data_IF_803625288494
#
_entry.id   IF_803625288494
#
_cell.length_a   1.000
_cell.length_b   1.000
_cell.length_c   1.000
_cell.angle_alpha   90.00
_cell.angle_beta   90.00
_cell.angle_gamma   90.00
#
_symmetry.space_group_name_H-M   'P 1'
#
loop_
_entity.id
_entity.type
_entity.pdbx_description
1 polymer ?
#
# COMPACT_ATOMS: atom_id res chain seq x y z
N UNK A 1 9.53 -1.41 19.03
CA UNK A 1 9.03 0.44 19.14
C UNK A 1 8.42 0.49 20.77
N UNK A 2 8.85 1.63 20.37
CA UNK A 2 8.12 2.64 21.98
C UNK A 2 7.80 3.92 21.39
N UNK A 3 6.46 4.24 22.21
CA UNK A 3 6.00 5.66 21.92
C UNK A 3 6.20 5.96 23.88
N UNK A 4 6.48 7.58 23.51
CA UNK A 4 7.23 8.02 24.49
C UNK A 4 5.49 9.39 24.46
N UNK A 5 4.83 9.33 25.49
CA UNK A 5 3.76 10.40 25.36
C UNK A 5 4.23 12.01 25.70
N UNK A 6 5.40 11.96 26.71
CA UNK A 6 5.90 13.39 26.82
C UNK A 6 6.50 14.31 25.75
N UNK A 7 7.13 13.03 24.78
CA UNK A 7 7.88 13.74 23.74
C UNK A 7 7.75 13.70 22.80
N UNK A 8 6.25 13.22 22.29
CA UNK A 8 5.77 12.60 21.04
C UNK A 8 6.53 12.11 19.77
N UNK A 9 7.24 11.10 20.33
CA UNK A 9 8.28 10.39 19.74
C UNK A 9 7.76 8.94 19.57
N UNK A 10 8.29 8.05 18.38
CA UNK A 10 7.88 6.63 18.43
C UNK A 10 9.68 6.19 17.87
N UNK A 11 9.91 5.63 18.94
CA UNK A 11 11.33 5.17 18.90
C UNK A 11 10.95 3.51 18.30
N UNK A 12 12.08 3.55 17.43
CA UNK A 12 11.89 2.20 16.77
C UNK A 12 13.43 1.45 16.36
N UNK A 13 13.55 -0.02 16.50
CA UNK A 13 14.72 -1.01 16.10
C UNK A 13 15.36 -0.56 15.16
N UNK A 14 16.33 -0.60 14.75
CA UNK A 14 17.17 -1.19 13.61
C UNK A 14 16.48 -2.30 12.30
N UNK A 15 16.40 -3.46 13.42
CA UNK A 15 15.73 -4.73 12.32
C UNK A 15 13.85 -3.88 11.65
N UNK A 16 13.74 -3.00 12.88
CA UNK A 16 12.13 -2.46 12.36
C UNK A 16 12.19 -1.98 11.04
N UNK A 17 13.45 -1.01 11.13
CA UNK A 17 13.82 -0.01 10.03
C UNK A 17 14.37 -0.83 8.89
N UNK A 18 14.58 -1.78 8.79
CA UNK A 18 15.29 -3.24 8.34
C UNK A 18 14.05 -3.80 7.36
N UNK A 19 12.94 -3.95 8.23
CA UNK A 19 11.69 -4.33 7.30
C UNK A 19 11.21 -3.24 6.59
N UNK A 20 11.48 -2.14 6.46
CA UNK A 20 10.95 -1.08 5.86
C UNK A 20 11.26 -0.41 4.98
N UNK A 21 13.03 0.05 4.99
CA UNK A 21 13.65 -0.32 3.74
C UNK A 21 14.54 -0.98 3.23
N UNK A 22 14.14 -2.34 3.07
CA UNK A 22 14.80 -3.72 2.99
C UNK A 22 16.58 -4.13 3.15
N UNK A 23 17.23 -5.22 2.52
CA UNK A 23 18.31 -5.08 3.76
C UNK A 23 19.70 -4.18 3.48
N UNK A 24 19.46 -3.22 2.45
CA UNK A 24 20.29 -2.43 1.86
C UNK A 24 19.93 -1.15 2.41
N UNK A 25 19.11 -0.92 3.10
CA UNK A 25 18.23 0.53 2.93
C UNK A 25 18.88 1.29 4.53
N UNK A 26 19.27 0.75 5.18
CA UNK A 26 19.53 1.36 6.42
C UNK A 26 20.98 2.39 6.22
N UNK A 27 20.57 3.95 6.45
CA UNK A 27 21.59 4.99 6.00
C UNK A 27 21.95 5.05 7.48
N UNK A 28 23.84 5.24 7.45
CA UNK A 28 24.64 5.03 8.32
C UNK A 28 24.24 5.90 9.70
N UNK A 29 23.27 6.97 9.62
CA UNK A 29 22.76 7.61 10.53
C UNK A 29 20.95 7.64 10.64
N UNK A 30 20.16 6.94 10.22
CA UNK A 30 18.93 6.80 10.76
C UNK A 30 18.36 6.90 11.91
N UNK A 31 17.70 8.25 12.08
CA UNK A 31 16.59 8.44 12.77
C UNK A 31 16.03 7.52 13.49
N UNK A 32 16.41 6.57 14.90
CA UNK A 32 15.64 5.43 15.41
C UNK A 32 14.60 6.60 15.87
N UNK A 33 14.26 7.51 16.22
CA UNK A 33 13.16 8.03 16.67
C UNK A 33 12.33 9.16 15.96
N UNK A 34 11.27 9.04 15.35
CA UNK A 34 10.60 9.63 14.60
C UNK A 34 9.34 10.21 15.15
N UNK A 35 8.78 11.26 14.63
CA UNK A 35 7.85 11.89 14.33
C UNK A 35 6.35 10.70 14.34
N UNK A 36 5.26 11.12 15.43
CA UNK A 36 4.16 9.96 14.64
C UNK A 36 3.47 9.92 13.35
N UNK A 37 3.99 11.42 13.11
CA UNK A 37 3.77 11.39 10.98
C UNK A 37 4.65 10.47 10.00
N UNK A 38 6.05 10.26 10.72
CA UNK A 38 7.03 9.79 10.42
C UNK A 38 6.84 8.05 10.47
N UNK A 39 6.57 7.95 11.49
CA UNK A 39 6.01 6.92 11.87
C UNK A 39 4.71 6.33 11.00
N UNK A 40 3.57 7.05 10.28
CA UNK A 40 3.18 6.59 9.70
C UNK A 40 2.60 7.08 8.32
N UNK A 41 3.85 7.20 7.76
CA UNK A 41 4.19 7.38 6.40
C UNK A 41 3.62 6.91 5.12
N UNK A 42 4.23 5.25 5.78
CA UNK A 42 4.17 4.29 4.76
C UNK A 42 2.70 3.38 5.48
N UNK A 43 1.90 3.60 6.26
CA UNK A 43 0.95 2.90 6.64
C UNK A 43 -0.04 2.69 5.72
N UNK A 44 -0.61 2.01 4.94
CA UNK A 44 -1.68 1.47 3.96
C UNK A 44 -2.74 1.82 4.95
N UNK A 45 -2.99 0.77 5.60
CA UNK A 45 -3.90 0.74 6.42
C UNK A 45 -3.35 0.31 7.98
N UNK A 46 -4.23 0.66 8.71
CA UNK A 46 -4.09 0.08 10.52
C UNK A 46 -5.10 -0.42 11.17
N UNK A 47 -5.05 -1.39 11.54
CA UNK A 47 -6.59 -2.15 12.38
C UNK A 47 -6.26 -1.47 13.57
N UNK A 48 -7.58 -1.05 14.00
CA UNK A 48 -7.72 -0.63 15.42
C UNK A 48 -6.54 0.72 15.82
N UNK A 49 -6.45 1.55 14.72
CA UNK A 49 -5.35 2.47 15.14
C UNK A 49 -6.12 3.33 17.01
N UNK A 50 -7.54 3.51 16.59
CA UNK A 50 -8.45 4.63 17.66
C UNK A 50 -7.79 3.86 19.01
N UNK A 51 -7.66 2.35 19.47
CA UNK A 51 -7.46 1.53 20.52
C UNK A 51 -6.05 1.75 20.45
N UNK A 52 -4.65 1.80 20.05
CA UNK A 52 -3.51 2.02 19.90
C UNK A 52 -3.50 3.95 20.90
N UNK A 53 -4.21 4.62 19.69
CA UNK A 53 -4.30 6.01 20.07
C UNK A 53 -4.64 6.16 21.75
N UNK A 54 -5.77 5.60 21.71
CA UNK A 54 -6.23 5.66 23.45
C UNK A 54 -5.26 5.19 24.37
N UNK A 55 -4.75 4.14 23.61
CA UNK A 55 -3.47 3.37 25.03
C UNK A 55 -2.09 4.17 24.95
N UNK A 56 -2.04 4.95 23.71
CA UNK A 56 -0.52 5.61 23.82
C UNK A 56 -1.01 6.90 24.88
N UNK A 57 -2.23 7.58 24.55
CA UNK A 57 -2.57 8.75 25.15
C UNK A 57 -2.71 8.21 27.06
N UNK A 58 -3.25 7.26 27.18
CA UNK A 58 -3.43 6.76 28.92
C UNK A 58 -3.15 5.15 28.93
N UNK A 59 -1.83 4.83 29.22
CA UNK A 59 -1.09 3.75 29.47
C UNK A 59 -1.16 2.69 30.44
N UNK A 60 -2.60 1.60 29.80
CA UNK A 60 -2.46 0.79 31.39
C UNK A 60 -1.67 -0.30 30.84
N UNK A 61 -0.66 -0.46 31.98
CA UNK A 61 0.76 -1.87 31.97
C UNK A 61 -0.16 -3.28 31.83
N UNK A 62 -1.29 -3.39 32.56
CA UNK A 62 -2.62 -4.56 31.92
C UNK A 62 -2.99 -4.90 31.00
N UNK A 63 -3.34 -4.07 29.80
CA UNK A 63 -3.67 -4.26 28.91
C UNK A 63 -2.94 -4.19 27.95
N UNK A 64 -2.90 -5.01 26.62
CA UNK A 64 -2.42 -5.32 25.69
C UNK A 64 -3.27 -5.31 24.41
N UNK A 65 -2.64 -4.44 23.62
CA UNK A 65 -3.09 -4.16 21.91
C UNK A 65 -2.76 -5.00 21.53
N UNK A 66 -3.36 -5.45 20.28
CA UNK A 66 -3.37 -6.53 18.84
C UNK A 66 -4.03 -5.97 17.86
N UNK A 67 -3.18 -5.80 16.79
CA UNK A 67 -3.48 -5.50 15.57
C UNK A 67 -2.75 -5.89 14.48
N UNK A 68 -3.16 -5.34 13.32
CA UNK A 68 -2.68 -5.75 11.66
C UNK A 68 -2.54 -4.33 10.82
N UNK A 69 -1.25 -4.03 10.62
CA UNK A 69 -1.20 -2.89 9.69
C UNK A 69 -0.66 -3.10 8.20
N UNK A 70 -1.59 -2.84 7.51
CA UNK A 70 -0.41 -2.75 5.91
C UNK A 70 0.39 -1.63 5.78
N UNK A 71 1.60 -2.11 4.99
CA UNK A 71 2.81 -1.29 5.07
C UNK A 71 3.38 -1.01 3.57
N UNK A 72 3.71 -0.13 2.99
CA UNK A 72 3.90 -0.26 1.72
C UNK A 72 5.42 -0.15 1.84
N UNK A 73 6.28 -1.37 1.29
CA UNK A 73 7.83 -1.69 1.51
C UNK A 73 7.76 -0.79 0.42
N UNK A 74 9.40 0.03 0.42
CA UNK A 74 10.28 0.88 -0.37
C UNK A 74 10.67 0.30 -1.63
N UNK A 75 10.59 -0.96 -1.77
CA UNK A 75 10.37 -1.86 -2.99
C UNK A 75 8.93 -1.95 -3.64
N UNK A 76 8.09 -1.35 -3.36
CA UNK A 76 6.80 -1.31 -4.32
C UNK A 76 6.01 -2.53 -3.87
N UNK A 77 6.46 -3.28 -2.67
CA UNK A 77 5.16 -4.25 -2.25
C UNK A 77 4.78 -3.99 -0.56
N UNK A 78 3.28 -4.49 -0.55
CA UNK A 78 2.93 -4.17 0.88
C UNK A 78 3.15 -5.56 1.38
N UNK A 79 3.46 -4.85 2.34
CA UNK A 79 3.41 -6.31 3.92
C UNK A 79 2.78 -6.40 4.82
N UNK A 80 2.30 -7.03 5.25
CA UNK A 80 1.49 -6.99 6.87
C UNK A 80 1.94 -7.12 7.78
N UNK A 81 1.63 -6.65 8.68
CA UNK A 81 2.40 -6.84 10.23
C UNK A 81 1.18 -7.00 11.30
N UNK A 82 2.07 -7.39 11.94
CA UNK A 82 1.14 -8.01 13.59
C UNK A 82 1.91 -7.64 14.01
N UNK A 83 0.88 -6.74 15.10
CA UNK A 83 1.67 -5.71 16.03
C UNK A 83 0.91 -6.27 17.28
N UNK A 84 1.99 -6.27 18.43
CA UNK A 84 1.98 -6.33 19.69
C UNK A 84 1.84 -5.25 20.71
N UNK A 85 1.38 -4.52 21.95
CA UNK A 85 1.75 -3.27 22.27
C UNK A 85 1.24 -3.26 23.34
N UNK A 86 2.07 -2.68 24.54
CA UNK A 86 1.77 -3.20 26.01
C UNK A 86 1.73 -1.49 26.53
N UNK A 87 0.67 -1.05 27.06
CA UNK A 87 1.12 -0.14 28.35
C UNK A 87 2.15 0.05 29.21
N UNK A 88 2.68 1.10 29.11
CA UNK A 88 3.98 1.21 30.60
C UNK A 88 3.93 2.31 31.28
N UNK A 89 3.53 2.64 32.80
CA UNK A 89 3.67 4.06 33.41
C UNK A 89 4.13 3.33 34.66
N UNK A 90 5.09 3.75 34.43
CA UNK A 90 6.56 3.52 35.58
C UNK A 90 7.31 4.85 35.45
N UNK A 91 8.05 4.98 36.50
CA UNK A 91 8.84 6.07 36.48
C UNK A 91 10.64 5.77 35.84
N UNK A 92 10.12 4.75 35.06
CA UNK A 92 11.48 4.66 33.59
C UNK A 92 10.54 5.27 32.35
N UNK A 93 9.23 4.81 32.41
CA UNK A 93 8.39 4.65 30.99
C UNK A 93 7.28 5.50 30.93
N UNK A 94 7.14 6.14 30.35
CA UNK A 94 5.43 6.49 30.60
C UNK A 94 4.70 6.52 28.62
N UNK A 95 4.03 5.40 28.31
CA UNK A 95 3.90 5.75 27.09
C UNK A 95 3.56 4.04 26.75
N UNK A 96 4.14 3.78 25.67
CA UNK A 96 3.62 2.12 25.18
C UNK A 96 5.06 1.53 24.91
N UNK A 97 4.96 0.07 24.71
CA UNK A 97 6.15 -0.51 24.02
C UNK A 97 5.45 -1.44 23.28
N UNK A 98 5.90 -1.95 22.27
CA UNK A 98 5.72 -2.98 21.41
C UNK A 98 6.34 -3.62 20.18
N UNK A 99 6.23 -4.60 19.28
CA UNK A 99 7.09 -5.11 18.79
C UNK A 99 6.13 -5.25 16.81
N UNK A 100 6.14 -5.02 16.29
CA UNK A 100 5.71 -5.90 15.04
C UNK A 100 6.54 -6.99 14.66
N UNK A 101 5.71 -7.61 13.63
CA UNK A 101 6.27 -8.52 12.85
C UNK A 101 5.68 -8.89 11.73
N UNK A 102 6.49 -8.82 10.75
CA UNK A 102 5.74 -9.33 9.17
C UNK A 102 5.68 -10.69 8.89
N UNK A 103 4.28 -10.45 8.48
CA UNK A 103 3.61 -12.27 8.87
C UNK A 103 3.56 -12.34 7.23
N UNK A 104 3.40 -11.56 6.57
CA UNK A 104 2.89 -11.31 5.11
C UNK A 104 3.20 -12.84 4.58
N UNK A 105 3.89 -13.51 4.33
CA UNK A 105 4.12 -14.88 4.37
C UNK A 105 2.90 -15.95 4.46
N UNK A 106 2.38 -15.66 5.64
CA UNK A 106 1.04 -16.36 5.93
C UNK A 106 -0.10 -15.32 6.19
N UNK A 107 -0.11 -14.45 6.24
CA UNK A 107 -1.35 -13.72 6.17
C UNK A 107 -1.05 -12.25 5.27
N UNK A 108 -0.77 -12.60 3.65
CA UNK A 108 -0.86 -11.94 2.83
C UNK A 108 -1.77 -10.33 3.29
N UNK A 109 -1.42 -8.96 2.55
CA UNK A 109 -1.93 -7.74 3.03
C UNK A 109 -3.43 -8.01 2.31
N UNK A 110 -4.38 -7.47 2.89
CA UNK A 110 -5.46 -6.91 2.90
C UNK A 110 -5.82 -5.74 2.44
N UNK A 111 -5.93 -4.73 1.34
CA UNK A 111 -6.81 -3.57 1.89
C UNK A 111 -8.52 -3.72 1.59
N UNK A 112 -8.99 -3.56 2.21
CA UNK A 112 -10.37 -3.34 1.70
C UNK A 112 -11.14 -2.65 0.89
N UNK A 113 -11.95 -3.31 0.14
CA UNK A 113 -13.00 -2.80 -1.02
C UNK A 113 -13.10 -1.15 -0.99
N UNK A 114 -13.63 -0.81 0.90
CA UNK A 114 -14.24 0.01 1.34
C UNK A 114 -13.35 1.21 1.20
N UNK A 115 -12.17 0.84 1.57
CA UNK A 115 -10.89 1.71 1.37
C UNK A 115 -10.66 1.79 0.00
N UNK A 116 -11.22 1.36 -1.17
CA UNK A 116 -11.04 1.34 -2.64
C UNK A 116 -12.53 1.78 -2.89
N UNK A 117 -13.93 1.85 -2.56
CA UNK A 117 -15.38 2.13 -2.87
C UNK A 117 -15.30 3.41 -3.26
N UNK A 118 -15.08 4.19 -1.70
CA UNK A 118 -14.83 5.93 -2.16
C UNK A 118 -14.27 6.32 -3.22
N UNK A 119 -13.67 5.45 -4.16
CA UNK A 119 -12.99 5.64 -5.42
C UNK A 119 -13.64 5.05 -6.70
N UNK A 120 -15.04 4.74 -6.39
CA UNK A 120 -15.29 3.99 -7.13
C UNK A 120 -16.91 4.86 -7.59
N UNK A 121 -17.12 5.85 -6.87
CA UNK A 121 -18.96 6.46 -7.48
C UNK A 121 -18.75 7.72 -8.80
N UNK A 122 -17.97 6.75 -9.81
CA UNK A 122 -18.26 6.71 -11.20
C UNK A 122 -18.48 5.18 -12.05
N UNK A 123 -18.92 4.84 -11.56
CA UNK A 123 -19.50 3.31 -12.21
C UNK A 123 -20.09 2.47 -10.72
N UNK A 124 -21.08 2.80 -11.04
CA UNK A 124 -22.22 1.59 -10.28
C UNK A 124 -21.83 -0.14 -11.23
N UNK A 125 -21.43 -0.68 -10.11
CA UNK A 125 -22.34 -2.16 -9.85
C UNK A 125 -21.58 -2.94 -8.67
N UNK A 126 -22.14 -2.78 -7.50
CA UNK A 126 -21.67 -3.39 -6.46
C UNK A 126 -20.60 -4.88 -6.82
N UNK A 127 -19.78 -4.66 -5.93
CA UNK A 127 -19.29 -6.06 -5.19
C UNK A 127 -19.02 -5.89 -3.79
N UNK A 128 -20.51 -5.87 -3.04
CA UNK A 128 -20.81 -6.11 -1.74
C UNK A 128 -20.36 -7.63 -1.94
N UNK A 129 -19.51 -8.18 -1.13
CA UNK A 129 -19.16 -9.35 -0.20
C UNK A 129 -20.85 -9.52 0.29
N UNK A 130 -21.54 -10.31 -0.54
CA UNK A 130 -22.56 -10.84 0.04
C UNK A 130 -22.56 -12.51 -0.65
N UNK A 131 -23.00 -12.98 0.29
CA UNK A 131 -22.92 -14.73 0.38
C UNK A 131 -24.28 -14.54 0.03
N UNK A 132 -24.33 -14.67 -1.78
CA UNK A 132 -25.25 -15.47 -2.30
C UNK A 132 -24.62 -15.84 -3.36
N UNK A 133 -24.95 -17.63 -3.89
CA UNK A 133 -24.91 -18.14 -5.00
C UNK A 133 -25.53 -18.08 -6.13
N UNK A 134 -24.97 -16.77 -7.20
CA UNK A 134 -25.03 -16.86 -8.57
C UNK A 134 -24.15 -17.35 -9.50
N UNK A 135 -24.82 -18.31 -10.13
CA UNK A 135 -23.75 -18.77 -11.15
C UNK A 135 -23.61 -18.76 -12.45
N UNK A 136 -23.57 -17.24 -12.45
CA UNK A 136 -23.24 -16.65 -13.66
C UNK A 136 -21.69 -15.87 -13.92
N UNK A 137 -21.34 -16.64 -14.88
CA UNK A 137 -19.83 -16.13 -15.36
C UNK A 137 -19.83 -14.65 -15.68
N UNK A 138 -19.68 -13.34 -15.26
CA UNK A 138 -19.17 -12.23 -15.84
C UNK A 138 -18.36 -12.45 -16.63
N UNK A 139 -18.41 -12.59 -18.07
CA UNK A 139 -17.92 -13.02 -19.16
C UNK A 139 -17.00 -11.79 -20.12
N UNK A 140 -16.97 -10.78 -19.24
CA UNK A 140 -15.89 -9.29 -19.52
C UNK A 140 -14.66 -9.45 -19.43
N UNK A 141 -14.11 -10.49 -19.62
CA UNK A 141 -12.70 -10.85 -19.63
C UNK A 141 -11.63 -9.70 -20.61
N UNK A 142 -12.11 -8.89 -20.91
CA UNK A 142 -11.61 -7.41 -21.38
C UNK A 142 -11.78 -6.15 -20.31
N UNK A 143 -12.61 -5.82 -19.20
CA UNK A 143 -13.25 -4.74 -18.39
C UNK A 143 -11.99 -4.42 -18.00
N UNK A 144 -11.92 -3.11 -17.19
CA UNK A 144 -11.52 -2.34 -17.13
C UNK A 144 -10.51 -3.13 -15.12
N UNK A 145 -9.16 -2.60 -15.33
CA UNK A 145 -8.75 -3.16 -13.95
C UNK A 145 -8.09 -2.47 -12.87
N UNK A 146 -8.51 -2.19 -11.78
CA UNK A 146 -8.16 -1.54 -10.85
C UNK A 146 -6.60 -2.19 -9.65
N UNK A 147 -5.95 -1.41 -9.63
CA UNK A 147 -4.65 -1.94 -9.01
C UNK A 147 -4.44 -0.67 -8.33
N UNK A 148 -3.25 -0.96 -7.30
CA UNK A 148 -2.33 -0.06 -6.63
C UNK A 148 -1.02 0.44 -6.99
N UNK A 149 -0.81 1.11 -7.66
CA UNK A 149 1.07 1.39 -8.30
C UNK A 149 1.46 2.05 -7.55
N UNK A 150 2.95 1.63 -7.24
CA UNK A 150 3.58 2.50 -6.08
C UNK A 150 5.08 2.91 -6.70
N UNK A 151 5.52 3.87 -6.63
CA UNK A 151 6.66 4.49 -6.96
C UNK A 151 7.26 4.99 -5.53
N UNK A 152 8.89 4.93 -5.49
CA UNK A 152 9.69 5.41 -4.98
C UNK A 152 11.37 5.55 -5.55
N UNK A 153 11.76 6.49 -5.27
CA UNK A 153 13.35 6.50 -5.47
C UNK A 153 14.32 5.35 -5.67
N UNK A 154 13.61 4.19 -4.88
CA UNK A 154 14.36 3.16 -5.02
C UNK A 154 13.93 2.19 -6.30
N UNK A 155 12.86 2.09 -6.43
CA UNK A 155 12.22 1.84 -7.37
C UNK A 155 13.03 2.23 -8.69
N UNK A 156 13.57 1.36 -9.66
CA UNK A 156 13.60 1.40 -10.98
C UNK A 156 12.23 2.11 -12.09
N UNK A 157 11.82 1.22 -11.65
CA UNK A 157 10.41 1.67 -12.41
C UNK A 157 8.70 1.48 -11.32
N UNK A 158 8.25 2.17 -11.70
CA UNK A 158 6.80 1.95 -10.98
C UNK A 158 5.94 0.49 -11.25
N UNK A 159 5.72 -0.18 -9.60
CA UNK A 159 5.27 -1.42 -9.69
C UNK A 159 4.10 -1.49 -9.19
N UNK A 160 3.22 -2.34 -9.89
CA UNK A 160 1.54 -2.99 -9.43
C UNK A 160 2.10 -3.28 -8.19
N UNK A 161 1.38 -2.93 -6.92
CA UNK A 161 1.78 -3.10 -5.46
C UNK A 161 0.47 -4.35 -5.28
N UNK A 162 -0.44 -4.08 -5.81
CA UNK A 162 -1.71 -5.06 -5.10
C UNK A 162 -2.37 -4.62 -6.75
N UNK A 163 -3.09 -5.67 -7.04
CA UNK A 163 -4.39 -6.17 -7.44
C UNK A 163 -5.64 -5.97 -6.87
N UNK A 164 -6.48 -4.78 -7.09
CA UNK A 164 -7.63 -4.63 -6.24
C UNK A 164 -8.85 -5.10 -7.27
N UNK A 165 -9.20 -5.61 -8.28
CA UNK A 165 -10.25 -5.99 -9.15
C UNK A 165 -9.50 -7.20 -9.53
N UNK A 166 -10.10 -8.00 -9.97
CA UNK A 166 -10.17 -9.19 -10.98
C UNK A 166 -8.76 -8.68 -12.11
N UNK A 167 -7.86 -9.37 -12.82
CA UNK A 167 -6.69 -9.10 -13.40
C UNK A 167 -7.45 -9.40 -14.84
N UNK A 168 -7.92 -8.80 -16.20
CA UNK A 168 -8.25 -9.46 -17.13
C UNK A 168 -6.80 -9.99 -18.00
N UNK A 169 -7.58 -11.09 -18.48
CA UNK A 169 -6.95 -12.10 -18.98
C UNK A 169 -5.53 -11.55 -20.34
N UNK A 170 -6.30 -10.52 -20.88
CA UNK A 170 -4.99 -10.27 -21.95
C UNK A 170 -3.59 -9.49 -21.36
N UNK A 171 -3.75 -9.11 -20.21
CA UNK A 171 -2.38 -8.51 -19.58
C UNK A 171 -1.66 -9.96 -18.99
N UNK A 172 -0.88 -9.85 -19.04
CA UNK A 172 0.56 -10.75 -18.73
C UNK A 172 1.57 -9.78 -17.62
N UNK A 173 0.63 -10.17 -16.19
CA UNK A 173 1.21 -9.72 -15.31
C UNK A 173 1.44 -10.59 -14.05
N UNK A 174 1.15 -12.02 -14.13
CA UNK A 174 2.45 -13.24 -13.53
C UNK A 174 3.04 -13.25 -14.34
N UNK A 175 4.73 -13.29 -13.69
CA UNK A 175 5.88 -13.34 -14.30
C UNK A 175 6.84 -13.59 -12.84
N UNK A 176 7.38 -14.96 -12.61
CA UNK A 176 8.18 -15.13 -11.46
C UNK A 176 9.45 -14.18 -11.65
N UNK A 177 9.72 -13.36 -10.88
CA UNK A 177 10.99 -12.52 -10.59
C UNK A 177 11.26 -10.99 -11.83
N UNK A 178 9.77 -11.15 -12.68
CA UNK A 178 9.99 -10.07 -13.35
C UNK A 178 8.62 -8.80 -13.23
N UNK A 179 8.79 -7.74 -12.03
CA UNK A 179 7.81 -6.83 -11.42
C UNK A 179 7.58 -5.91 -12.45
N UNK A 180 7.93 -5.99 -14.03
CA UNK A 180 7.54 -5.10 -14.64
C UNK A 180 6.45 -5.40 -15.85
N UNK A 181 5.22 -4.67 -15.27
CA UNK A 181 4.16 -4.87 -15.78
C UNK A 181 4.05 -3.41 -17.26
N UNK A 182 4.59 -2.63 -16.76
CA UNK A 182 4.61 -1.21 -17.96
C UNK A 182 5.96 -1.29 -18.91
N UNK A 183 5.95 -0.85 -20.05
CA UNK A 183 6.97 -0.49 -20.76
C UNK A 183 8.02 -0.07 -20.17
N UNK A 184 9.07 -0.49 -20.55
CA UNK A 184 10.05 0.70 -19.58
C UNK A 184 10.24 2.47 -20.29
N UNK A 185 9.77 2.27 -21.69
CA UNK A 185 9.89 3.57 -21.76
C UNK A 185 8.81 4.59 -21.89
N UNK A 186 7.47 3.96 -20.97
CA UNK A 186 6.40 4.64 -20.58
C UNK A 186 6.39 4.77 -19.34
N UNK A 187 7.76 4.27 -18.19
CA UNK A 187 7.41 3.94 -16.89
C UNK A 187 8.41 5.86 -16.48
N UNK A 188 8.87 7.07 -17.57
CA UNK A 188 9.09 8.27 -16.60
C UNK A 188 7.71 9.07 -17.03
N UNK A 189 6.87 8.85 -17.72
CA UNK A 189 5.29 9.14 -18.05
C UNK A 189 4.47 9.02 -16.73
N UNK A 190 4.76 7.62 -16.57
CA UNK A 190 4.14 6.89 -15.12
C UNK A 190 4.55 7.78 -14.46
N UNK A 191 5.97 8.13 -13.76
CA UNK A 191 6.19 8.61 -12.93
C UNK A 191 6.23 9.60 -12.88
N UNK A 192 6.38 10.65 -13.65
CA UNK A 192 6.04 12.21 -13.56
C UNK A 192 4.20 12.55 -13.13
N UNK A 193 3.52 11.37 -13.21
CA UNK A 193 1.70 11.21 -12.28
C UNK A 193 2.10 11.26 -10.74
N UNK A 194 3.17 10.40 -10.64
CA UNK A 194 3.15 10.96 -8.64
C UNK A 194 4.07 12.32 -8.38
N UNK A 195 4.74 13.14 -9.71
CA UNK A 195 5.17 14.26 -8.93
C UNK A 195 3.80 15.28 -9.53
N UNK A 196 3.33 15.09 -10.17
CA UNK A 196 1.80 15.99 -10.82
C UNK A 196 0.90 16.20 -9.50
N UNK A 197 0.34 14.32 -9.61
CA UNK A 197 -1.25 14.35 -9.38
C UNK A 197 -0.93 15.75 -7.39
N UNK A 198 -2.21 16.01 -7.04
CA UNK A 198 -2.74 16.81 -6.07
C UNK A 198 -3.71 16.53 -5.50
N UNK A 199 -4.23 16.74 -4.20
CA UNK A 199 -5.64 16.24 -4.15
C UNK A 199 -6.12 15.54 -4.47
N UNK A 200 -7.63 15.42 -4.87
CA UNK A 200 -7.73 14.81 -5.41
C UNK A 200 -8.37 14.00 -6.92
N UNK A 201 -7.18 14.93 -8.11
CA UNK A 201 -7.42 15.20 -8.90
C UNK A 201 -6.96 13.50 -9.99
N UNK A 202 -7.44 13.09 -10.86
CA UNK A 202 -7.10 12.05 -11.86
C UNK A 202 -6.24 12.06 -12.82
N UNK A 203 -5.33 11.89 -13.30
CA UNK A 203 -4.34 12.24 -14.51
C UNK A 203 -4.51 10.33 -15.71
N UNK A 204 -5.21 10.74 -16.67
CA UNK A 204 -4.79 9.62 -17.67
C UNK A 204 -3.68 9.58 -18.11
N UNK A 205 -2.73 8.56 -18.16
CA UNK A 205 -1.71 8.38 -19.21
C UNK A 205 -1.79 7.09 -20.07
N UNK A 206 -1.37 7.15 -21.10
CA UNK A 206 -1.29 5.92 -22.08
C UNK A 206 -0.25 5.50 -22.24
N UNK A 207 -0.39 4.41 -21.55
CA UNK A 207 1.40 3.35 -21.64
C UNK A 207 1.12 1.81 -22.12
N UNK A 208 2.00 1.43 -22.89
CA UNK A 208 1.97 -0.24 -22.96
C UNK A 208 2.04 -0.94 -21.90
N UNK A 209 1.28 -1.89 -21.49
CA UNK A 209 1.09 -2.93 -20.84
C UNK A 209 1.71 -4.25 -21.17
N UNK A 210 2.24 -4.97 -20.82
CA UNK A 210 3.02 -6.17 -20.90
C UNK A 210 1.60 -7.62 -21.05
N UNK A 211 1.64 -8.09 -22.32
CA UNK A 211 0.32 -8.59 -22.71
C UNK A 211 0.59 -9.68 -23.68
N UNK A 212 -0.38 -10.68 -23.84
CA UNK A 212 -0.13 -11.93 -24.57
C UNK A 212 -0.71 -11.66 -25.84
N UNK A 213 0.40 -10.90 -26.66
CA UNK A 213 -0.05 -10.06 -28.41
C UNK A 213 1.69 -10.82 -29.22
N UNK A 214 1.58 -10.44 -30.07
CA UNK A 214 2.96 -10.96 -31.12
C UNK A 214 3.69 -10.03 -30.31
N UNK A 215 3.67 -8.50 -30.16
CA UNK A 215 4.63 -7.34 -29.47
C UNK A 215 5.22 -7.83 -27.90
N UNK A 216 4.04 -8.24 -27.30
CA UNK A 216 4.39 -8.64 -26.24
C UNK A 216 3.71 -7.28 -25.19
N UNK A 217 3.12 -6.76 -25.56
CA UNK A 217 3.13 -5.20 -25.30
C UNK A 217 1.45 -4.85 -26.16
N UNK A 218 0.68 -4.27 -25.47
CA UNK A 218 -0.65 -3.53 -25.55
C UNK A 218 -0.92 -2.34 -25.20
N UNK A 219 -1.23 -1.56 -25.86
CA UNK A 219 -1.74 -0.27 -25.32
C UNK A 219 -2.82 -0.14 -24.11
N UNK A 220 -3.01 0.71 -23.20
CA UNK A 220 -3.60 1.06 -22.30
C UNK A 220 -3.84 2.61 -21.82
N UNK A 221 -5.24 2.99 -21.45
CA UNK A 221 -5.12 3.58 -20.55
C UNK A 221 -5.06 3.79 -19.26
N UNK A 222 -4.16 4.35 -18.69
CA UNK A 222 -4.13 4.35 -16.91
C UNK A 222 -4.36 5.87 -16.43
N UNK A 223 -5.76 5.76 -15.75
CA UNK A 223 -6.14 6.55 -14.73
C UNK A 223 -5.73 6.65 -13.80
N UNK A 224 -4.41 7.58 -13.35
CA UNK A 224 -4.03 7.55 -11.84
C UNK A 224 -4.88 9.03 -11.02
N UNK A 225 -5.11 8.30 -9.57
CA UNK A 225 -5.21 8.75 -8.25
C UNK A 225 -4.72 8.62 -7.18
N UNK A 226 -4.66 9.89 -6.72
CA UNK A 226 -3.28 9.70 -5.11
C UNK A 226 -4.08 8.49 -4.20
N UNK A 227 -3.40 7.87 -3.65
CA UNK A 227 -4.00 7.32 -2.58
C UNK A 227 -4.03 8.13 -1.11
N UNK A 228 -5.20 7.70 -0.75
CA UNK A 228 -5.53 8.98 0.73
C UNK A 228 -4.20 8.95 1.36
N UNK A 229 -3.76 10.29 2.13
CA UNK A 229 -3.11 10.66 2.84
C UNK A 229 -1.46 10.66 2.33
N UNK A 230 -0.69 11.01 3.37
CA UNK A 230 0.42 11.41 2.86
C UNK A 230 1.25 9.98 1.81
N UNK A 231 0.87 8.54 2.04
CA UNK A 231 1.28 7.40 1.40
C UNK A 231 0.75 8.03 -0.08
N UNK A 232 -0.09 8.23 -0.48
CA UNK A 232 -0.52 9.37 -1.79
C UNK A 232 0.74 9.99 -2.67
N UNK A 233 2.05 10.23 -2.33
CA UNK A 233 3.26 10.87 -2.87
C UNK A 233 3.76 9.46 -3.60
N UNK A 234 3.54 7.95 -2.82
CA UNK A 234 4.45 7.04 -3.26
C UNK A 234 3.27 5.84 -3.67
N UNK A 235 1.89 6.07 -3.29
CA UNK A 235 0.88 4.88 -3.95
C UNK A 235 -0.25 5.92 -4.43
N UNK A 236 -0.59 5.27 -5.93
CA UNK A 236 -1.72 5.75 -6.65
C UNK A 236 -2.50 4.28 -6.82
N UNK A 237 -3.79 5.06 -6.89
CA UNK A 237 -4.75 4.11 -7.02
C UNK A 237 -4.79 3.86 -8.81
N UNK A 238 -4.77 2.82 -9.11
CA UNK A 238 -5.02 2.80 -10.92
C UNK A 238 -6.20 2.40 -11.32
N UNK A 239 -6.86 2.71 -12.72
CA UNK A 239 -7.34 1.78 -13.19
C UNK A 239 -7.19 2.03 -14.38
N UNK A 240 -6.83 0.47 -15.23
CA UNK A 240 -6.54 0.53 -16.64
C UNK A 240 -7.37 -0.24 -17.45
N UNK A 241 -7.73 0.61 -18.45
CA UNK A 241 -8.67 0.14 -20.07
C UNK A 241 -7.95 0.37 -21.19
N UNK A 242 -8.16 -1.12 -21.29
CA UNK A 242 -7.20 -1.55 -23.19
C UNK A 242 -7.40 -0.56 -23.94
N UNK A 243 -6.47 -0.12 -24.69
CA UNK A 243 -7.37 0.91 -25.53
C UNK A 243 -7.64 0.18 -26.86
N UNK A 244 -8.82 0.67 -27.26
CA UNK A 244 -9.29 0.23 -28.73
C UNK A 244 -8.77 1.02 -29.49
N UNK A 245 -7.62 0.09 -31.03
CA UNK A 245 -7.81 0.23 -31.77
C UNK A 245 -8.69 1.18 -32.48
#
# INVERSE_FOLDING_TARGET
MSWHLDDLQVRVTEEWWRNWRGPDGVAPNASLTLSPGEFFRNVVRFDHIDELVVQAADPNSSSTHLSYTVVLHDLGYLMNWYNVARGRKDDRHVGMRGLAIDVTDTNPPVISPNEVLDLTSGTSTASTRGESWSTERLTDDDGPAAALLAWSPRLRVPVVAQWISKVPSWIDWERKGDPMVFHPDDCEALRRTFETLSGGDEIATVAGLRAFTDSGWQLATVTSRRYPGEIGDRLHIIRIAKAQR
#
